data_IF_632749412075
#
_entry.id   IF_632749412075
#
_cell.length_a   1.000
_cell.length_b   1.000
_cell.length_c   1.000
_cell.angle_alpha   90.00
_cell.angle_beta   90.00
_cell.angle_gamma   90.00
#
_symmetry.space_group_name_H-M   'P 1'
#
loop_
_entity.id
_entity.type
_entity.pdbx_description
1 polymer ?
#
# COMPACT_ATOMS: atom_id res chain seq x y z
N UNK A 1 -19.63 9.71 -27.92
CA UNK A 1 -20.06 8.51 -27.08
C UNK A 1 -20.14 8.84 -25.56
N UNK A 2 -21.49 8.28 -25.21
CA UNK A 2 -21.91 8.80 -23.54
C UNK A 2 -20.98 8.30 -22.82
N UNK A 3 -20.20 9.36 -21.65
CA UNK A 3 -19.43 9.49 -20.83
C UNK A 3 -19.96 8.78 -19.26
N UNK A 4 -20.64 6.87 -19.97
CA UNK A 4 -20.78 6.09 -18.98
C UNK A 4 -19.44 6.18 -17.63
N UNK A 5 -19.42 6.73 -16.95
CA UNK A 5 -19.02 6.80 -15.38
C UNK A 5 -17.42 5.74 -15.64
N UNK A 6 -16.72 6.56 -15.77
CA UNK A 6 -14.98 5.32 -16.46
C UNK A 6 -14.66 4.65 -14.93
N UNK A 7 -15.09 5.48 -13.66
CA UNK A 7 -15.00 4.98 -12.74
C UNK A 7 -15.96 3.42 -11.94
N UNK A 8 -16.74 3.30 -13.04
CA UNK A 8 -17.68 1.93 -12.83
C UNK A 8 -17.11 0.73 -13.47
N UNK A 9 -16.22 0.79 -14.74
CA UNK A 9 -15.53 -0.33 -15.20
C UNK A 9 -14.59 -0.98 -14.54
N UNK A 10 -14.53 -2.54 -14.01
CA UNK A 10 -13.70 -3.04 -13.28
C UNK A 10 -12.27 -2.52 -13.74
N UNK A 11 -12.24 -2.99 -14.99
CA UNK A 11 -10.83 -3.02 -15.51
C UNK A 11 -10.00 -1.86 -15.61
N UNK A 12 -11.23 -0.58 -15.77
CA UNK A 12 -10.35 0.79 -15.30
C UNK A 12 -9.96 1.02 -14.11
N UNK A 13 -11.02 0.47 -13.07
CA UNK A 13 -10.70 0.39 -11.45
C UNK A 13 -9.47 -0.41 -11.22
N UNK A 14 -9.00 -1.42 -12.17
CA UNK A 14 -7.81 -1.98 -11.66
C UNK A 14 -6.50 -1.39 -12.20
N UNK A 15 -6.49 -0.65 -13.31
CA UNK A 15 -5.64 -0.11 -13.85
C UNK A 15 -5.30 1.15 -13.15
N UNK A 16 -5.97 1.92 -12.37
CA UNK A 16 -5.90 3.10 -11.69
C UNK A 16 -5.14 2.50 -10.00
N UNK A 17 -5.69 1.49 -9.41
CA UNK A 17 -5.45 1.07 -8.57
C UNK A 17 -3.80 0.27 -8.65
N UNK A 18 -3.18 -0.47 -9.64
CA UNK A 18 -1.95 -0.57 -10.24
C UNK A 18 -0.84 0.83 -10.35
N UNK A 19 -1.86 1.78 -11.26
CA UNK A 19 -0.72 2.64 -11.63
C UNK A 19 -0.49 3.42 -9.54
N UNK A 20 -1.97 3.34 -9.09
CA UNK A 20 -1.65 3.88 -7.54
C UNK A 20 -0.22 3.19 -6.57
N UNK A 21 -0.32 2.14 -6.93
CA UNK A 21 0.64 1.14 -6.27
C UNK A 21 2.36 1.50 -7.11
N UNK A 22 2.07 1.64 -8.39
CA UNK A 22 3.20 1.74 -8.74
C UNK A 22 3.74 3.34 -8.23
N UNK A 23 3.40 4.23 -8.29
CA UNK A 23 3.27 5.66 -8.18
C UNK A 23 3.97 5.77 -6.30
N UNK A 24 3.68 4.31 -5.64
CA UNK A 24 3.90 4.39 -4.15
C UNK A 24 4.91 3.94 -4.03
N UNK A 25 5.37 2.73 -5.00
CA UNK A 25 6.36 2.32 -5.46
C UNK A 25 7.32 2.87 -5.46
N UNK A 26 7.28 3.95 -6.41
CA UNK A 26 8.56 5.06 -7.31
C UNK A 26 8.57 6.23 -6.08
N UNK A 27 7.85 6.32 -5.53
CA UNK A 27 7.83 7.49 -4.38
C UNK A 27 8.96 6.71 -3.37
N UNK A 28 8.78 5.21 -2.80
CA UNK A 28 9.54 5.40 -1.95
C UNK A 28 10.93 4.73 -2.47
N UNK A 29 11.23 5.03 -3.74
CA UNK A 29 12.43 4.75 -4.36
C UNK A 29 12.90 5.63 -4.49
N UNK A 30 12.58 6.86 -4.68
CA UNK A 30 13.03 8.12 -4.98
C UNK A 30 13.69 8.42 -3.20
N UNK A 31 12.71 8.25 -2.30
CA UNK A 31 13.07 8.88 -0.64
C UNK A 31 14.31 7.64 -0.09
N UNK A 32 14.23 6.47 -0.46
CA UNK A 32 15.26 5.31 -0.42
C UNK A 32 16.58 5.60 -0.93
N UNK A 33 16.55 6.14 -2.11
CA UNK A 33 17.68 7.07 -3.07
C UNK A 33 18.03 5.57 -3.78
N UNK A 34 17.14 4.57 -4.59
CA UNK A 34 16.99 3.52 -5.09
C UNK A 34 16.35 3.86 -6.51
N UNK A 35 15.77 4.71 -6.99
CA UNK A 35 15.40 5.40 -8.03
C UNK A 35 16.21 5.10 -9.16
N UNK A 36 16.10 4.53 -10.33
CA UNK A 36 16.93 4.38 -11.55
C UNK A 36 17.36 5.91 -12.63
N UNK A 37 16.07 6.89 -12.06
CA UNK A 37 16.36 8.01 -12.92
C UNK A 37 17.51 8.81 -12.25
N UNK A 38 18.36 8.25 -12.09
CA UNK A 38 18.78 9.16 -11.22
C UNK A 38 20.08 10.42 -11.87
N UNK A 39 20.30 9.80 -13.26
CA UNK A 39 21.09 10.98 -14.45
C UNK A 39 20.44 11.98 -14.45
N UNK A 40 19.32 12.19 -14.46
CA UNK A 40 18.73 13.52 -14.84
C UNK A 40 18.74 14.80 -13.68
N UNK A 41 18.62 15.96 -14.05
CA UNK A 41 19.08 16.91 -12.93
C UNK A 41 18.27 17.51 -12.15
N UNK A 42 16.86 17.10 -12.37
CA UNK A 42 15.69 17.27 -11.20
C UNK A 42 15.55 16.36 -10.13
N UNK A 43 16.19 15.16 -10.63
CA UNK A 43 16.19 14.11 -9.88
C UNK A 43 17.77 14.00 -9.09
N UNK A 44 18.61 14.50 -9.30
CA UNK A 44 19.88 14.69 -9.08
C UNK A 44 19.85 15.85 -7.59
N UNK A 45 18.94 16.85 -7.67
CA UNK A 45 18.77 17.95 -6.82
C UNK A 45 17.28 17.53 -5.99
N UNK A 46 16.54 16.39 -6.07
CA UNK A 46 15.82 16.30 -5.77
C UNK A 46 16.79 14.86 -4.04
N UNK A 47 17.68 14.22 -4.39
CA UNK A 47 18.33 13.68 -3.84
C UNK A 47 19.21 14.58 -3.21
N UNK A 48 20.20 15.05 -3.80
CA UNK A 48 20.86 15.99 -3.06
C UNK A 48 20.09 16.82 -1.70
N UNK A 49 18.78 17.11 -1.87
CA UNK A 49 17.93 17.44 -0.94
C UNK A 49 17.30 16.60 0.30
N UNK A 50 17.09 15.72 -0.42
CA UNK A 50 17.12 14.32 0.42
C UNK A 50 18.20 13.91 1.30
N UNK A 51 19.39 13.98 0.99
CA UNK A 51 20.76 13.57 1.65
C UNK A 51 20.97 15.03 2.66
N UNK A 52 20.62 15.95 2.30
CA UNK A 52 20.80 16.45 3.50
C UNK A 52 19.80 17.25 4.52
N UNK A 53 18.47 16.65 4.20
CA UNK A 53 17.31 16.37 5.08
C UNK A 53 17.63 15.37 6.24
N UNK A 54 18.31 14.24 5.73
CA UNK A 54 18.17 13.15 6.26
C UNK A 54 19.21 13.32 7.37
N UNK A 55 20.84 14.10 6.68
CA UNK A 55 21.88 14.21 7.59
C UNK A 55 21.10 14.81 8.89
N UNK A 56 20.72 16.28 8.63
CA UNK A 56 19.54 17.01 10.05
C UNK A 56 19.22 15.25 10.91
N UNK A 57 18.25 15.09 10.08
CA UNK A 57 17.30 14.17 10.85
C UNK A 57 18.33 12.95 11.73
N UNK A 58 19.33 12.24 11.00
CA UNK A 58 20.40 11.57 11.97
C UNK A 58 21.40 12.11 12.83
N UNK A 59 21.37 14.23 12.75
CA UNK A 59 22.01 14.50 13.68
C UNK A 59 21.43 14.54 15.02
N UNK A 60 19.77 14.95 14.64
CA UNK A 60 18.74 14.54 15.70
C UNK A 60 18.83 13.22 16.43
N UNK A 61 18.05 11.96 15.33
CA UNK A 61 18.04 10.65 16.06
C UNK A 61 19.25 9.78 17.35
N UNK A 62 20.33 10.62 16.64
CA UNK A 62 21.91 10.22 17.50
C UNK A 62 21.98 10.52 18.87
N UNK A 63 20.90 11.98 19.15
CA UNK A 63 21.33 12.21 20.35
C UNK A 63 20.76 11.14 21.37
N UNK A 64 20.75 10.00 21.25
CA UNK A 64 20.43 8.98 22.17
C UNK A 64 20.82 7.87 21.81
N UNK A 65 20.93 7.18 20.44
CA UNK A 65 21.65 6.19 19.83
C UNK A 65 22.48 5.94 19.10
N UNK A 66 23.53 5.07 18.80
CA UNK A 66 24.54 5.73 18.12
C UNK A 66 24.11 4.57 16.10
N UNK A 67 23.40 4.01 16.54
CA UNK A 67 22.76 3.20 15.14
C UNK A 67 22.92 3.53 13.97
N UNK A 68 23.51 4.95 13.54
CA UNK A 68 23.38 5.53 12.26
C UNK A 68 24.72 5.61 12.13
N UNK A 69 25.70 5.72 13.14
CA UNK A 69 27.11 6.36 12.69
C UNK A 69 27.47 5.54 11.57
N UNK A 70 27.64 4.44 11.29
CA UNK A 70 28.38 3.85 10.06
C UNK A 70 26.86 3.79 8.78
N UNK A 71 26.46 4.69 8.66
CA UNK A 71 25.74 4.59 7.52
C UNK A 71 26.55 5.55 6.44
N UNK A 72 25.73 4.81 5.18
CA UNK A 72 26.35 5.34 4.13
C UNK A 72 26.40 7.37 3.62
N UNK A 73 27.13 7.71 3.20
CA UNK A 73 26.68 9.12 2.89
C UNK A 73 25.67 9.63 2.51
N UNK A 74 25.15 8.89 1.78
CA UNK A 74 23.51 9.03 1.14
C UNK A 74 22.07 8.33 2.38
N UNK A 75 22.99 7.93 3.41
CA UNK A 75 22.03 7.50 4.49
C UNK A 75 20.90 6.55 4.27
N UNK A 76 21.73 5.96 3.54
CA UNK A 76 20.35 4.79 2.68
C UNK A 76 20.07 4.16 3.94
N UNK A 77 20.20 3.69 4.94
CA UNK A 77 19.94 2.65 6.45
C UNK A 77 19.14 3.32 6.98
N UNK A 78 19.25 4.71 7.32
CA UNK A 78 18.18 5.46 7.62
C UNK A 78 17.10 5.92 6.96
N UNK A 79 17.24 5.70 5.88
CA UNK A 79 15.92 6.32 4.66
C UNK A 79 15.69 5.26 4.95
N UNK A 80 15.65 3.85 4.34
CA UNK A 80 15.07 2.90 4.32
C UNK A 80 14.13 2.12 5.89
N UNK A 81 14.78 2.54 6.88
CA UNK A 81 14.04 2.58 7.99
C UNK A 81 12.78 3.84 7.97
N UNK A 82 13.13 5.15 7.72
CA UNK A 82 12.29 5.94 7.75
C UNK A 82 10.80 5.48 6.92
N UNK A 83 10.97 4.85 5.66
CA UNK A 83 10.17 4.73 5.17
C UNK A 83 9.33 3.80 5.30
N UNK A 84 9.97 2.50 6.23
CA UNK A 84 9.32 1.12 6.82
C UNK A 84 8.34 2.27 7.73
N UNK A 85 8.78 3.13 8.98
CA UNK A 85 8.12 3.54 9.90
C UNK A 85 6.63 3.98 9.18
N UNK A 86 6.74 5.40 8.23
CA UNK A 86 6.04 5.78 7.53
C UNK A 86 5.13 5.43 6.27
N UNK A 87 5.42 4.53 5.18
CA UNK A 87 4.53 3.64 4.38
C UNK A 87 3.16 3.83 4.95
N UNK A 88 2.93 3.48 5.79
CA UNK A 88 0.83 3.30 6.01
C UNK A 88 0.61 4.14 5.85
N UNK A 89 0.84 5.54 6.44
CA UNK A 89 0.96 7.12 6.27
C UNK A 89 1.16 7.70 4.92
N UNK A 90 2.13 7.32 4.41
CA UNK A 90 2.13 7.55 2.68
C UNK A 90 0.96 7.08 1.78
N UNK A 91 0.78 5.82 2.18
CA UNK A 91 0.13 5.10 1.77
C UNK A 91 -1.53 5.66 1.69
N UNK A 92 -2.02 5.62 2.99
CA UNK A 92 -2.94 6.47 3.42
C UNK A 92 -3.35 7.63 2.94
N UNK A 93 -2.35 8.36 2.68
CA UNK A 93 -2.33 10.05 2.27
C UNK A 93 -2.64 9.93 0.43
N UNK A 94 -1.95 8.84 0.10
CA UNK A 94 -2.26 9.00 -1.48
C UNK A 94 -3.72 8.15 -1.98
N UNK A 95 -4.46 7.14 -0.66
CA UNK A 95 -5.59 6.84 -0.98
C UNK A 95 -6.72 7.47 -0.68
N UNK A 96 -6.59 8.29 0.29
CA UNK A 96 -7.68 9.22 1.36
C UNK A 96 -7.88 10.51 0.59
N UNK A 97 -7.39 11.04 -0.43
CA UNK A 97 -7.22 12.25 -0.76
C UNK A 97 -8.45 12.44 -1.69
N UNK A 98 -9.25 13.38 -1.71
CA UNK A 98 -9.21 13.39 -3.56
C UNK A 98 -10.37 12.92 -3.99
N UNK A 99 -10.50 12.39 -4.93
CA UNK A 99 -11.21 11.30 -5.56
C UNK A 99 -10.55 9.84 -5.29
N UNK A 100 -9.51 9.98 -4.81
CA UNK A 100 -8.63 8.39 -4.54
C UNK A 100 -9.42 8.29 -3.71
N UNK A 101 -9.87 8.93 -2.47
CA UNK A 101 -10.69 8.00 -1.50
C UNK A 101 -11.98 6.88 -2.17
N UNK A 102 -12.86 7.37 -3.28
CA UNK A 102 -13.42 6.48 -4.00
C UNK A 102 -13.04 5.49 -4.74
N UNK A 103 -11.88 5.39 -4.81
CA UNK A 103 -11.45 4.24 -5.23
C UNK A 103 -10.96 2.98 -4.51
N UNK A 104 -11.76 1.74 -4.20
CA UNK A 104 -11.36 0.94 -3.68
C UNK A 104 -10.08 0.14 -4.46
N UNK A 105 -9.04 0.18 -3.93
CA UNK A 105 -8.02 -1.07 -4.41
C UNK A 105 -7.66 -1.92 -3.79
N UNK A 106 -8.55 -2.29 -2.54
CA UNK A 106 -8.39 -3.27 -1.49
C UNK A 106 -9.57 -4.57 -2.17
N UNK A 107 -9.33 -5.54 -3.47
CA UNK A 107 -9.90 -6.16 -3.96
C UNK A 107 -8.57 -7.17 -4.11
N UNK A 108 -8.27 -7.66 -3.24
CA UNK A 108 -7.86 -9.39 -3.23
C UNK A 108 -9.38 -10.16 -3.49
N UNK A 109 -8.96 -10.69 -4.78
CA UNK A 109 -10.18 -11.42 -5.47
C UNK A 109 -11.16 -12.60 -4.17
N UNK A 110 -12.46 -11.94 -3.68
CA UNK A 110 -12.83 -12.62 -2.95
C UNK A 110 -14.28 -13.57 -3.82
N UNK A 111 -13.18 -14.05 -4.83
CA UNK A 111 -13.44 -15.54 -5.94
C UNK A 111 -13.08 -16.59 -4.70
N UNK A 112 -12.98 -16.82 -3.63
CA UNK A 112 -12.68 -18.20 -2.78
C UNK A 112 -14.38 -18.15 -2.31
N UNK A 113 -15.10 -18.82 -2.40
CA UNK A 113 -16.76 -19.23 -2.30
C UNK A 113 -15.87 -21.00 -1.75
N UNK A 114 -15.46 -20.75 -0.62
CA UNK A 114 -14.64 -21.60 -0.29
C UNK A 114 -15.57 -21.70 1.17
N UNK A 115 -16.85 -22.10 0.47
CA UNK A 115 -17.99 -22.99 1.55
C UNK A 115 -17.26 -23.78 2.61
N UNK A 116 -17.03 -22.63 4.26
CA UNK A 116 -16.55 -23.67 5.26
C UNK A 116 -17.79 -24.70 5.34
N UNK A 117 -16.89 -26.03 4.33
CA UNK A 117 -17.99 -27.23 4.84
C UNK A 117 -17.31 -27.47 6.19
N UNK A 118 -17.63 -27.18 7.20
CA UNK A 118 -18.02 -27.94 9.07
C UNK A 118 -18.52 -29.39 8.33
N UNK A 119 -17.77 -30.19 8.04
CA UNK A 119 -17.55 -31.40 8.61
C UNK A 119 -17.55 -32.22 9.97
N UNK A 120 -18.58 -32.02 10.19
CA UNK A 120 -19.08 -32.18 11.46
C UNK A 120 -18.21 -33.73 11.65
N UNK A 121 -17.03 -33.34 12.93
CA UNK A 121 -16.84 -34.71 13.75
C UNK A 121 -17.23 -34.67 15.04
N UNK A 122 -18.71 -35.71 14.88
CA UNK A 122 -19.38 -36.07 16.15
C UNK A 122 -18.72 -36.49 17.40
N UNK A 123 -18.47 -35.83 18.30
CA UNK A 123 -18.55 -36.36 19.74
C UNK A 123 -19.58 -36.61 20.75
N UNK A 124 -19.55 -37.26 21.69
CA UNK A 124 -20.87 -37.50 22.16
C UNK A 124 -20.92 -36.71 23.12
N UNK A 125 -22.07 -36.11 23.85
CA UNK A 125 -22.72 -36.36 25.08
C UNK A 125 -22.07 -36.29 26.50
N UNK A 126 -21.76 -35.19 27.30
CA UNK A 126 -21.74 -35.61 28.48
C UNK A 126 -21.90 -34.30 29.40
N UNK A 127 -23.10 -34.12 30.32
CA UNK A 127 -23.38 -33.58 31.05
C UNK A 127 -23.64 -31.97 31.92
N UNK A 128 -25.07 -32.08 32.12
CA UNK A 128 -25.36 -30.29 32.57
C UNK A 128 -24.87 -30.04 34.01
N UNK A 129 -24.43 -28.43 34.63
CA UNK A 129 -24.45 -28.16 35.41
C UNK A 129 -25.07 -26.51 35.19
N UNK A 130 -25.86 -25.98 35.53
CA UNK A 130 -26.69 -24.58 35.12
C UNK A 130 -25.96 -23.47 36.23
N UNK A 131 -26.76 -22.35 35.94
CA UNK A 131 -26.86 -20.99 36.80
C UNK A 131 -25.84 -19.70 35.45
N UNK A 132 -26.51 -18.31 35.90
CA UNK A 132 -27.71 -17.73 36.17
C UNK A 132 -27.60 -16.19 35.60
N UNK A 133 -28.91 -16.10 35.11
CA UNK A 133 -28.97 -14.62 34.78
C UNK A 133 -28.43 -13.33 34.70
N UNK A 134 -28.28 -12.73 34.45
CA UNK A 134 -27.82 -10.73 34.29
C UNK A 134 -26.33 -10.19 34.40
N UNK A 135 -26.52 -9.74 33.00
CA UNK A 135 -25.86 -8.37 32.51
C UNK A 135 -26.08 -7.97 31.34
N UNK A 136 -26.70 -6.31 31.62
CA UNK A 136 -26.84 -5.44 30.49
C UNK A 136 -26.52 -5.50 29.40
N UNK A 137 -28.00 -5.87 28.48
CA UNK A 137 -27.74 -5.83 26.96
C UNK A 137 -27.10 -4.52 26.84
N UNK A 138 -26.12 -3.53 26.94
CA UNK A 138 -25.76 -1.86 26.19
C UNK A 138 -25.98 -2.41 24.53
N UNK A 139 -27.43 -1.67 24.22
CA UNK A 139 -27.31 -0.90 23.07
C UNK A 139 -26.89 -0.17 22.58
N UNK A 140 -24.91 0.26 22.51
CA UNK A 140 -24.54 0.78 21.60
C UNK A 140 -25.11 1.32 20.22
N UNK A 141 -26.12 1.58 19.93
CA UNK A 141 -26.52 2.38 18.70
C UNK A 141 -25.56 3.74 18.50
N UNK A 142 -24.70 3.42 17.56
CA UNK A 142 -23.46 4.46 17.11
C UNK A 142 -22.40 4.54 17.65
N UNK A 143 -21.78 2.95 17.46
CA UNK A 143 -19.96 2.96 16.98
C UNK A 143 -19.42 3.53 15.55
N UNK A 144 -18.69 4.91 15.75
CA UNK A 144 -18.23 5.08 14.65
C UNK A 144 -17.34 3.94 13.80
N UNK A 145 -17.61 3.49 12.77
CA UNK A 145 -16.88 2.79 11.99
C UNK A 145 -15.31 2.83 12.07
N UNK A 146 -14.93 1.91 12.99
CA UNK A 146 -13.77 1.81 13.46
C UNK A 146 -12.63 1.75 12.13
N UNK A 147 -11.40 2.43 11.90
CA UNK A 147 -10.53 2.74 11.35
C UNK A 147 -10.50 1.16 10.16
N UNK A 148 -11.23 1.58 8.81
CA UNK A 148 -10.98 0.82 7.87
C UNK A 148 -9.11 0.77 7.53
N UNK A 149 -9.06 -0.65 8.00
CA UNK A 149 -7.20 -1.22 7.75
C UNK A 149 -7.30 -0.82 6.43
N UNK A 150 -6.25 0.30 6.08
CA UNK A 150 -5.73 0.58 4.81
C UNK A 150 -4.88 -0.66 4.40
N UNK A 151 -4.98 -1.74 4.36
CA UNK A 151 -3.75 -2.74 3.44
C UNK A 151 -3.06 -1.73 2.54
N UNK A 152 -1.49 -1.89 2.88
CA UNK A 152 -0.54 -1.17 2.27
C UNK A 152 -0.15 -2.04 1.07
N UNK A 153 -0.04 -1.84 0.15
CA UNK A 153 0.74 -3.14 -1.13
C UNK A 153 2.26 -2.85 -0.60
N UNK A 154 2.49 -4.35 -1.31
CA UNK A 154 3.84 -4.54 -1.18
C UNK A 154 5.12 -4.38 -2.11
N UNK A 155 4.33 -3.64 -3.35
CA UNK A 155 5.00 -3.30 -4.74
C UNK A 155 6.23 -2.44 -4.74
N UNK A 156 6.23 -1.88 -3.81
CA UNK A 156 7.36 -1.29 -2.84
C UNK A 156 8.87 -2.08 -2.33
N UNK A 157 8.65 -3.27 -2.31
CA UNK A 157 9.41 -4.38 -2.08
C UNK A 157 9.95 -5.34 -3.19
N UNK A 158 9.22 -4.98 -4.64
CA UNK A 158 9.68 -5.37 -5.44
C UNK A 158 10.59 -4.17 -6.64
N UNK A 159 12.03 -4.92 -6.89
CA UNK A 159 12.78 -4.23 -7.39
C UNK A 159 12.19 -3.49 -8.55
N UNK A 160 12.51 -1.55 -8.81
CA UNK A 160 12.23 -0.79 -9.61
C UNK A 160 11.83 -1.60 -11.35
N UNK A 161 12.92 -1.75 -11.91
CA UNK A 161 13.38 -2.63 -13.13
C UNK A 161 12.34 -3.64 -13.32
N UNK A 162 11.29 -4.25 -12.46
CA UNK A 162 10.76 -5.25 -13.11
C UNK A 162 9.29 -5.00 -12.37
N UNK A 163 9.19 -3.69 -11.91
CA UNK A 163 7.71 -3.07 -11.37
C UNK A 163 7.59 -2.29 -13.39
N UNK A 164 9.24 -1.85 -13.60
CA UNK A 164 8.67 -0.55 -14.28
C UNK A 164 8.58 -1.63 -15.80
N UNK A 165 9.21 -2.69 -16.12
CA UNK A 165 8.96 -3.91 -17.10
C UNK A 165 7.30 -4.52 -16.82
N UNK A 166 6.39 -4.63 -16.06
CA UNK A 166 5.33 -5.21 -15.89
C UNK A 166 4.57 -4.10 -16.58
N UNK A 167 4.71 -2.99 -16.05
CA UNK A 167 4.38 -1.83 -16.58
C UNK A 167 4.27 -1.78 -18.25
N UNK A 168 5.61 -1.48 -18.17
CA UNK A 168 5.58 -1.49 -19.90
C UNK A 168 4.80 -2.17 -20.90
N UNK A 169 4.83 -3.59 -20.36
CA UNK A 169 3.73 -4.73 -20.83
C UNK A 169 2.07 -4.77 -20.61
N UNK A 170 2.20 -4.14 -19.84
CA UNK A 170 0.61 -3.44 -20.27
C UNK A 170 0.29 -2.66 -21.03
N UNK A 171 0.98 -1.70 -20.41
CA UNK A 171 0.94 -0.37 -21.77
C UNK A 171 1.10 -1.00 -23.38
N UNK A 172 2.16 -1.41 -23.43
CA UNK A 172 2.39 -2.03 -24.94
C UNK A 172 1.05 -2.93 -25.62
N UNK A 173 0.51 -3.71 -24.51
CA UNK A 173 -0.68 -4.43 -25.11
C UNK A 173 -1.74 -3.58 -25.03
N UNK A 174 -1.94 -2.46 -24.13
CA UNK A 174 -3.58 -1.76 -24.16
C UNK A 174 -3.17 -0.88 -25.64
N UNK A 175 -1.88 -0.38 -26.13
CA UNK A 175 -1.45 0.13 -27.44
C UNK A 175 -1.80 -0.83 -28.30
N UNK A 176 -1.40 -2.27 -28.64
CA UNK A 176 -1.89 -2.85 -29.94
C UNK A 176 -2.82 -3.22 -29.70
N UNK A 177 -3.44 -3.52 -28.57
CA UNK A 177 -5.56 -3.65 -28.65
C UNK A 177 -6.15 -2.27 -29.49
N UNK A 178 -5.55 -1.34 -29.52
CA UNK A 178 -6.23 -0.48 -30.13
C UNK A 178 -6.17 -0.05 -31.89
N UNK A 179 -5.05 -0.84 -31.98
CA UNK A 179 -4.17 -0.73 -33.20
C UNK A 179 -4.68 -2.04 -33.82
N UNK A 180 -5.21 -3.28 -33.96
CA UNK A 180 -6.16 -3.90 -34.04
C UNK A 180 -7.51 -4.35 -33.89
N UNK A 181 -7.88 -3.33 -33.23
CA UNK A 181 -9.48 -2.82 -32.55
C UNK A 181 -10.06 -1.65 -34.16
N UNK A 182 -8.82 -0.96 -34.92
CA UNK A 182 -8.95 0.08 -36.08
C UNK A 182 -8.73 -0.54 -37.33
#
# INVERSE_FOLDING_TARGET
ENGKDILQDPKHKECICNAIKSSFADLGDIIRGRDLWSNESGNKNIQENLKTIFEQIKKTVNQGVNTYNKDTPDHTMLRNHWWEANRKSVWKAMTTCGDAAKIECNKRGAGSTGSTGSTGYRSQRGHSRGRNQNSRRVTSSGGLSTSSSVSVPHDDYIPQRLRWLTEWAENYCRAQAKEYNE
#
